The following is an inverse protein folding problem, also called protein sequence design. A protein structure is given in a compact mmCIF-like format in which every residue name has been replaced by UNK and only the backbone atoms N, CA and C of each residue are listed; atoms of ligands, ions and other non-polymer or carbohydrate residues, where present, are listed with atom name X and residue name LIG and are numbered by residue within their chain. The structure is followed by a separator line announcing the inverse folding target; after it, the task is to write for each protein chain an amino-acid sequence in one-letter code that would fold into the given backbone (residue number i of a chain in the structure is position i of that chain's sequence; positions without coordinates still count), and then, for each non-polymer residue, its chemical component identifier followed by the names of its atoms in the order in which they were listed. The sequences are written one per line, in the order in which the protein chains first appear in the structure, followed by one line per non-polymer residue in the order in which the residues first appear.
data_IF_918377517274
#
_entry.id   IF_918377517274
#
_cell.length_a   1.000
_cell.length_b   1.000
_cell.length_c   1.000
_cell.angle_alpha   90.00
_cell.angle_beta   90.00
_cell.angle_gamma   90.00
#
_symmetry.space_group_name_H-M   'P 1'
#
loop_
_entity.id
_entity.type
_entity.pdbx_description
1 polymer ?
#
# COMPACT_ATOMS: atom_id res chain seq x y z
N UNK A 1 -44.70 30.36 -6.16
CA UNK A 1 -43.60 29.52 -6.44
C UNK A 1 -42.72 29.95 -6.21
N UNK A 2 -41.65 28.93 -5.37
CA UNK A 2 -40.24 29.34 -4.76
C UNK A 2 -39.28 28.85 -5.49
N UNK A 3 -38.70 29.46 -6.71
CA UNK A 3 -37.72 29.40 -6.94
C UNK A 3 -36.33 29.22 -6.15
N UNK A 4 -35.85 27.56 -6.07
CA UNK A 4 -34.70 27.23 -5.46
C UNK A 4 -33.78 27.67 -6.04
N UNK A 5 -32.81 28.28 -5.45
CA UNK A 5 -31.83 28.72 -5.91
C UNK A 5 -30.92 27.60 -6.83
N UNK A 6 -30.93 27.32 -7.68
CA UNK A 6 -29.65 26.20 -7.54
C UNK A 6 -28.22 26.85 -7.88
N UNK A 7 -27.46 26.49 -7.06
CA UNK A 7 -26.34 26.85 -6.61
C UNK A 7 -25.29 27.24 -7.89
N UNK A 8 -25.59 28.08 -8.41
CA UNK A 8 -24.34 28.62 -9.42
C UNK A 8 -23.49 28.56 -9.35
N UNK A 9 -22.67 27.23 -10.22
CA UNK A 9 -21.68 26.35 -10.52
C UNK A 9 -20.42 25.77 -9.25
N UNK A 10 -21.17 24.92 -8.41
CA UNK A 10 -19.98 24.17 -7.50
C UNK A 10 -18.80 24.39 -7.90
N UNK A 11 -18.13 25.20 -7.80
CA UNK A 11 -16.40 25.08 -7.52
C UNK A 11 -15.89 23.74 -7.21
N UNK A 12 -16.12 22.63 -7.93
CA UNK A 12 -15.30 21.14 -7.57
C UNK A 12 -14.31 21.16 -6.53
N UNK A 13 -13.25 22.23 -6.77
CA UNK A 13 -11.96 22.05 -6.48
C UNK A 13 -11.87 22.61 -5.13
N UNK A 14 -12.76 23.79 -4.76
CA UNK A 14 -13.12 24.32 -3.22
C UNK A 14 -13.48 23.27 -2.58
N UNK A 15 -14.50 22.56 -3.34
CA UNK A 15 -15.69 21.37 -2.38
C UNK A 15 -14.75 19.76 -1.95
N UNK A 16 -13.83 19.46 -3.16
CA UNK A 16 -13.00 18.45 -2.48
C UNK A 16 -12.05 18.81 -1.64
N UNK A 17 -11.52 19.84 -1.71
CA UNK A 17 -10.48 19.95 -0.63
C UNK A 17 -10.58 20.13 0.52
N UNK A 18 -11.62 20.58 1.33
CA UNK A 18 -12.70 20.97 2.34
C UNK A 18 -13.05 20.04 2.74
N UNK A 19 -13.71 18.85 1.62
CA UNK A 19 -13.96 17.29 2.30
C UNK A 19 -13.27 16.35 2.54
N UNK A 20 -11.84 16.39 1.64
CA UNK A 20 -10.80 15.16 1.87
C UNK A 20 -9.87 15.89 3.84
N UNK A 21 -9.78 17.62 3.92
CA UNK A 21 -9.90 18.19 5.60
C UNK A 21 -10.09 17.70 6.08
N UNK A 22 -12.16 17.66 5.92
CA UNK A 22 -12.73 16.96 7.15
C UNK A 22 -12.18 15.58 7.37
N UNK A 23 -12.44 14.19 6.23
CA UNK A 23 -12.03 12.98 6.65
C UNK A 23 -10.55 13.17 7.46
N UNK A 24 -10.02 13.97 6.98
CA UNK A 24 -8.46 14.22 7.65
C UNK A 24 -8.60 14.33 9.58
N UNK A 25 -9.38 15.24 9.36
CA UNK A 25 -9.94 15.71 11.00
C UNK A 25 -10.59 15.14 11.64
N UNK A 26 -11.46 14.19 10.77
CA UNK A 26 -12.41 13.47 11.64
C UNK A 26 -11.46 11.87 12.60
N UNK A 27 -10.37 11.77 11.64
CA UNK A 27 -9.49 10.95 12.38
C UNK A 27 -8.43 11.85 13.44
N UNK A 28 -7.95 12.93 12.93
CA UNK A 28 -6.94 13.60 13.50
C UNK A 28 -7.21 15.05 13.64
N UNK A 29 -8.39 15.56 14.76
CA UNK A 29 -8.87 16.72 14.68
C UNK A 29 -7.93 17.89 15.19
N UNK A 30 -6.58 17.49 15.30
CA UNK A 30 -5.07 18.52 15.56
C UNK A 30 -4.37 18.50 14.03
N UNK A 31 -5.00 18.65 12.69
CA UNK A 31 -4.44 18.42 11.97
C UNK A 31 -4.52 19.90 11.41
N UNK A 32 -3.33 20.50 10.90
CA UNK A 32 -3.36 21.70 10.35
C UNK A 32 -3.74 21.88 8.39
N UNK A 33 -4.23 23.14 8.29
CA UNK A 33 -4.80 22.61 6.68
C UNK A 33 -3.58 23.24 5.94
N UNK A 34 -2.62 22.31 6.48
CA UNK A 34 -1.17 22.83 5.12
C UNK A 34 -1.10 21.74 4.34
N UNK A 35 -2.26 20.97 3.49
CA UNK A 35 -2.05 19.99 2.55
C UNK A 35 -1.22 20.67 1.81
N UNK A 36 -0.09 20.10 1.11
CA UNK A 36 0.50 20.74 -0.03
C UNK A 36 -0.15 19.44 -1.51
N UNK A 37 -0.26 20.53 -2.61
CA UNK A 37 -0.80 19.49 -3.73
C UNK A 37 0.51 18.31 -4.13
N UNK A 38 1.29 18.94 -3.90
CA UNK A 38 2.55 18.06 -4.40
C UNK A 38 2.72 16.42 -3.48
N UNK A 39 1.96 16.66 -2.61
CA UNK A 39 2.39 15.21 -1.88
C UNK A 39 1.16 14.76 -2.36
N UNK A 40 -0.01 15.04 -2.84
CA UNK A 40 -0.67 13.92 -3.60
C UNK A 40 -0.20 13.30 -4.51
N UNK A 41 0.66 13.69 -5.53
CA UNK A 41 1.60 12.78 -6.48
C UNK A 41 2.97 12.42 -6.05
N UNK A 42 3.51 12.72 -4.74
CA UNK A 42 4.78 11.82 -4.75
C UNK A 42 4.33 10.24 -4.34
N UNK A 43 5.84 9.31 -4.22
CA UNK A 43 5.89 7.74 -3.95
C UNK A 43 6.72 8.33 -2.64
N UNK A 44 6.16 7.82 -1.48
CA UNK A 44 6.90 7.51 -0.27
C UNK A 44 7.26 6.28 0.23
N UNK A 45 8.41 5.84 0.89
CA UNK A 45 8.98 4.68 1.33
C UNK A 45 8.54 4.70 2.99
N UNK A 46 7.60 4.11 2.98
CA UNK A 46 6.66 3.35 4.36
C UNK A 46 7.67 2.59 4.91
N UNK A 47 8.26 2.15 6.44
CA UNK A 47 8.35 1.28 7.51
C UNK A 47 6.99 1.31 8.46
N UNK A 48 5.86 0.21 8.15
CA UNK A 48 5.04 -0.32 8.71
C UNK A 48 5.12 -0.51 9.97
N UNK A 49 4.30 -0.31 10.72
CA UNK A 49 4.31 -1.14 12.17
C UNK A 49 4.54 -1.96 12.32
N UNK A 50 5.12 -3.71 13.08
CA UNK A 50 4.91 -4.66 12.80
C UNK A 50 4.05 -4.92 13.53
N UNK A 51 2.56 -4.40 13.95
CA UNK A 51 1.78 -5.00 14.28
C UNK A 51 0.72 -5.98 14.04
N UNK A 52 1.41 -6.52 12.37
CA UNK A 52 0.69 -7.19 11.69
C UNK A 52 1.33 -8.76 11.22
N UNK A 53 1.02 -10.24 12.15
CA UNK A 53 1.84 -11.17 11.66
C UNK A 53 1.93 -11.25 10.11
N UNK A 54 1.30 -10.95 9.33
CA UNK A 54 1.37 -11.48 7.87
C UNK A 54 2.48 -9.71 7.44
N UNK A 55 2.52 -8.82 7.96
CA UNK A 55 3.23 -7.94 7.90
C UNK A 55 4.75 -7.93 8.60
N UNK A 56 5.37 -8.36 9.45
CA UNK A 56 5.87 -9.03 9.94
C UNK A 56 6.66 -10.09 9.24
N UNK A 57 5.93 -11.20 8.71
CA UNK A 57 6.47 -12.42 8.07
C UNK A 57 6.90 -11.80 6.46
N UNK A 58 6.59 -10.95 5.93
CA UNK A 58 6.66 -10.27 5.10
C UNK A 58 8.14 -9.51 5.12
N UNK A 59 9.08 -8.80 6.09
CA UNK A 59 9.79 -8.10 6.55
C UNK A 59 10.25 -6.75 5.92
N UNK A 60 8.64 -6.59 5.69
CA UNK A 60 8.54 -5.43 4.38
C UNK A 60 9.07 -3.73 4.78
N UNK A 61 8.95 -2.80 3.53
CA UNK A 61 8.88 -1.68 3.61
C UNK A 61 7.89 -1.64 2.30
N UNK A 62 7.05 -0.79 2.91
CA UNK A 62 5.94 -0.55 1.57
C UNK A 62 6.20 0.54 0.61
N UNK A 63 5.81 1.21 0.14
CA UNK A 63 5.57 2.38 -1.39
C UNK A 63 4.12 2.59 -1.34
N UNK A 64 4.10 3.85 -0.41
CA UNK A 64 2.28 4.87 -0.80
C UNK A 64 2.81 5.56 -1.85
N UNK A 65 1.57 5.37 -2.61
CA UNK A 65 1.48 5.90 -3.67
C UNK A 65 0.68 6.81 -4.19
N UNK A 66 0.99 8.12 -4.60
CA UNK A 66 -0.15 9.41 -4.29
C UNK A 66 -0.99 9.05 -6.00
N UNK A 67 -2.08 9.80 -6.08
CA UNK A 67 -3.21 9.75 -6.76
C UNK A 67 -2.87 9.36 -8.42
N UNK A 68 -1.67 10.44 -8.89
CA UNK A 68 -0.90 10.56 -9.93
C UNK A 68 0.31 10.29 -10.20
N UNK A 69 1.02 9.87 -8.48
CA UNK A 69 2.35 9.04 -8.67
C UNK A 69 2.56 7.78 -9.60
N UNK A 70 3.79 8.04 -10.60
CA UNK A 70 4.08 7.12 -11.14
C UNK A 70 6.30 6.81 -10.53
N UNK A 71 6.10 5.55 -10.57
CA UNK A 71 7.27 5.32 -10.82
C UNK A 71 8.21 5.45 -11.79
N UNK A 72 8.92 6.55 -11.62
CA UNK A 72 10.25 6.96 -12.79
C UNK A 72 11.78 5.96 -11.92
N UNK A 73 11.79 5.78 -12.54
CA UNK A 73 12.96 4.56 -12.96
C UNK A 73 14.58 5.32 -13.21
N UNK A 74 14.30 6.54 -13.80
CA UNK A 74 15.35 7.46 -13.97
C UNK A 74 15.09 8.42 -12.67
N UNK A 75 15.83 8.17 -11.62
CA UNK A 75 16.36 9.08 -10.58
C UNK A 75 15.70 10.87 -10.52
N UNK A 76 14.67 10.37 -9.49
CA UNK A 76 14.04 11.80 -8.95
C UNK A 76 13.77 11.30 -7.76
N UNK A 77 14.53 10.94 -6.93
CA UNK A 77 13.89 9.92 -5.58
C UNK A 77 14.89 9.28 -4.58
N UNK A 78 14.71 9.32 -3.17
CA UNK A 78 15.57 8.73 -1.79
C UNK A 78 16.25 7.33 -2.22
N UNK A 79 15.79 6.57 -3.51
CA UNK A 79 15.43 5.14 -3.59
C UNK A 79 15.97 4.68 -4.97
N UNK A 80 17.08 3.55 -5.24
CA UNK A 80 17.51 3.15 -5.90
C UNK A 80 16.60 1.81 -6.54
N UNK A 81 16.18 1.78 -7.65
CA UNK A 81 15.15 0.65 -7.97
C UNK A 81 16.26 -0.62 -8.82
N UNK A 82 16.04 -1.75 -8.59
CA UNK A 82 17.18 -3.01 -8.57
C UNK A 82 15.65 -3.41 -9.23
N UNK A 83 15.96 -3.95 -10.94
CA UNK A 83 14.96 -5.36 -11.01
C UNK A 83 15.89 -6.75 -11.25
N UNK A 84 15.33 -7.62 -10.54
CA UNK A 84 15.53 -8.88 -11.21
C UNK A 84 14.57 -10.18 -11.45
N UNK A 85 15.41 -10.29 -12.73
CA UNK A 85 14.50 -10.93 -13.37
C UNK A 85 14.58 -12.68 -13.35
N UNK A 86 13.70 -13.03 -12.58
CA UNK A 86 13.35 -15.07 -12.38
C UNK A 86 12.93 -15.45 -13.84
N UNK A 87 13.41 -16.53 -13.76
CA UNK A 87 13.58 -17.53 -15.17
C UNK A 87 12.11 -18.53 -14.11
N UNK A 88 10.97 -18.78 -14.85
CA UNK A 88 10.53 -19.62 -14.82
C UNK A 88 10.62 -20.89 -13.96
N UNK A 89 11.57 -21.88 -14.30
CA UNK A 89 12.31 -22.76 -14.17
C UNK A 89 12.96 -22.71 -13.26
N UNK A 90 13.20 -21.28 -12.30
CA UNK A 90 13.97 -21.61 -10.95
C UNK A 90 12.80 -21.23 -10.31
N UNK A 91 11.61 -20.63 -10.53
CA UNK A 91 10.84 -20.47 -8.78
C UNK A 91 10.58 -21.80 -8.55
N UNK A 92 10.74 -22.75 -8.70
CA UNK A 92 10.16 -24.13 -7.99
C UNK A 92 11.50 -24.01 -6.93
N UNK A 93 12.44 -23.84 -7.30
CA UNK A 93 13.17 -24.47 -6.30
C UNK A 93 13.90 -22.79 -5.47
N UNK A 94 13.34 -21.71 -5.61
CA UNK A 94 13.36 -20.50 -5.05
C UNK A 94 12.29 -20.90 -4.07
N UNK A 95 11.25 -21.41 -4.60
CA UNK A 95 9.85 -21.58 -3.39
C UNK A 95 10.35 -22.58 -2.34
N UNK A 96 11.11 -24.06 -2.61
CA UNK A 96 11.97 -24.65 -1.76
C UNK A 96 12.88 -23.93 -0.99
N UNK A 97 13.60 -22.69 -1.55
CA UNK A 97 14.76 -22.34 0.09
C UNK A 97 14.00 -21.26 0.37
N UNK A 98 12.65 -20.41 -0.14
CA UNK A 98 12.48 -19.61 0.75
C UNK A 98 11.28 -20.37 1.56
N UNK A 99 10.88 -21.40 1.95
CA UNK A 99 10.28 -22.50 2.47
C UNK A 99 11.46 -23.06 3.69
N UNK A 100 12.58 -23.14 3.42
CA UNK A 100 13.35 -23.27 4.86
C UNK A 100 13.28 -21.84 5.79
N UNK A 101 13.40 -20.65 5.25
CA UNK A 101 13.92 -19.99 5.91
C UNK A 101 11.97 -19.14 6.56
N UNK A 102 11.03 -19.87 6.75
CA UNK A 102 9.82 -19.77 6.84
C UNK A 102 8.90 -18.60 5.90
N UNK A 103 9.63 -18.79 4.70
CA UNK A 103 8.46 -17.56 3.83
C UNK A 103 7.86 -18.29 3.13
N UNK A 104 6.45 -18.54 3.67
CA UNK A 104 6.02 -19.61 2.99
C UNK A 104 3.79 -19.21 3.78
N UNK A 105 3.35 -19.83 2.64
CA UNK A 105 1.84 -19.51 3.13
C UNK A 105 1.59 -19.49 3.86
N UNK A 106 1.74 -20.47 5.13
CA UNK A 106 1.33 -20.15 6.68
C UNK A 106 1.26 -19.13 7.54
N UNK A 107 3.19 -18.63 6.69
CA UNK A 107 3.38 -17.61 7.45
C UNK A 107 3.08 -16.04 6.89
N UNK A 108 2.88 -16.36 5.62
CA UNK A 108 2.47 -14.89 5.38
C UNK A 108 0.74 -14.65 5.30
N UNK A 109 -0.40 -15.82 5.45
CA UNK A 109 -1.08 -16.22 5.49
C UNK A 109 -1.84 -16.80 6.82
N UNK A 110 -1.92 -16.24 8.05
CA UNK A 110 -1.80 -17.66 9.11
C UNK A 110 -2.98 -17.84 9.66
N UNK A 111 -3.81 -18.09 8.53
CA UNK A 111 -5.56 -18.87 8.98
C UNK A 111 -5.60 -20.09 8.95
N UNK A 112 -6.53 -21.04 9.46
CA UNK A 112 -6.72 -21.99 9.58
C UNK A 112 -6.63 -23.34 8.30
N UNK A 113 -7.17 -22.83 7.53
CA UNK A 113 -7.65 -23.09 6.12
C UNK A 113 -5.94 -23.21 5.17
N UNK A 114 -4.84 -21.89 5.29
CA UNK A 114 -3.99 -22.01 4.35
C UNK A 114 -3.18 -22.87 5.05
N UNK A 115 -2.91 -22.45 6.75
CA UNK A 115 -2.27 -23.71 7.16
C UNK A 115 -2.50 -25.07 7.19
N UNK A 116 -3.72 -25.67 7.33
CA UNK A 116 -3.99 -26.99 6.94
C UNK A 116 -3.91 -27.56 5.03
N UNK A 117 -4.03 -26.94 4.09
CA UNK A 117 -3.65 -26.39 2.77
C UNK A 117 -2.32 -26.56 2.58
N UNK A 118 -1.39 -26.08 3.13
CA UNK A 118 -0.06 -26.14 3.61
C UNK A 118 1.01 -27.25 4.04
N UNK A 119 0.28 -28.09 5.30
CA UNK A 119 0.73 -29.29 5.83
C UNK A 119 -0.01 -30.41 4.40
N UNK A 120 -1.41 -30.32 4.54
CA UNK A 120 -1.31 -31.51 3.37
C UNK A 120 -0.35 -31.63 2.06
N UNK A 121 -0.06 -30.38 1.55
CA UNK A 121 1.01 -30.22 0.56
C UNK A 121 2.51 -30.78 0.77
N UNK A 122 2.75 -30.69 2.29
CA UNK A 122 4.35 -30.59 2.59
C UNK A 122 4.10 -32.41 3.18
N UNK A 123 3.68 -32.78 3.32
CA UNK A 123 2.80 -34.23 4.38
C UNK A 123 2.35 -35.10 3.13
N UNK A 124 1.58 -34.76 1.93
CA UNK A 124 1.40 -35.61 1.13
C UNK A 124 2.57 -36.64 0.80
#
# INVERSE_FOLDING_TARGET
MLKKPFPNKLNYSLTSHKKFLHFIKEEKPYFQNLVKPSDLNRVICIKSKLNNKRILAQTGAFLLFGLKAKMNERSDSDYQIHRIRIAGSAKSKILKDLDLININLRTIYPTLENTAKYLQDKYK
#
